data_IF_686015686080
#
_entry.id   IF_686015686080
#
_cell.length_a   1.000
_cell.length_b   1.000
_cell.length_c   1.000
_cell.angle_alpha   90.00
_cell.angle_beta   90.00
_cell.angle_gamma   90.00
#
_symmetry.space_group_name_H-M   'P 1'
#
loop_
_entity.id
_entity.type
_entity.pdbx_description
1 polymer ?
#
# COMPACT_ATOMS: atom_id res chain seq x y z
N UNK A 1 -7.98 -7.58 22.53
CA UNK A 1 -6.90 -8.02 22.03
C UNK A 1 -7.85 -8.54 20.28
N UNK A 2 -7.23 -7.03 19.88
CA UNK A 2 -7.71 -6.77 18.47
C UNK A 2 -6.48 -6.85 17.13
N UNK A 3 -5.35 -6.88 17.81
CA UNK A 3 -4.10 -7.06 16.91
C UNK A 3 -3.21 -7.91 16.38
N UNK A 4 -4.25 -9.14 16.01
CA UNK A 4 -3.72 -10.21 15.39
C UNK A 4 -3.51 -9.84 13.56
N UNK A 5 -4.23 -9.22 13.48
CA UNK A 5 -4.12 -9.18 11.65
C UNK A 5 -4.37 -7.72 10.72
N UNK A 6 -2.71 -7.08 11.41
CA UNK A 6 -2.60 -6.25 10.54
C UNK A 6 -2.57 -5.91 9.09
N UNK A 7 -3.06 -5.44 8.37
CA UNK A 7 -2.54 -5.07 7.33
C UNK A 7 -1.77 -3.93 6.99
N UNK A 8 -0.71 -3.79 6.76
CA UNK A 8 -0.27 -2.82 6.50
C UNK A 8 0.00 -2.32 4.93
N UNK A 9 -0.36 -1.79 4.37
CA UNK A 9 -0.13 -1.40 2.73
C UNK A 9 0.45 -0.38 3.15
N UNK A 10 1.84 -0.69 2.38
CA UNK A 10 2.91 0.81 2.46
C UNK A 10 2.86 1.34 1.18
N UNK A 11 2.38 2.47 0.97
CA UNK A 11 2.55 3.35 -0.01
C UNK A 11 3.96 3.29 -0.61
N UNK A 12 4.52 2.59 -1.48
CA UNK A 12 5.94 3.39 -2.19
C UNK A 12 5.63 4.37 -2.91
N UNK A 13 5.94 5.93 -2.73
CA UNK A 13 6.14 7.16 -3.39
C UNK A 13 6.05 6.98 -4.60
N UNK A 14 4.73 6.94 -5.31
CA UNK A 14 4.83 7.19 -6.41
C UNK A 14 4.62 8.59 -7.40
N UNK A 15 5.53 8.77 -8.09
CA UNK A 15 5.45 10.66 -8.70
C UNK A 15 4.14 10.51 -9.03
N UNK A 16 3.52 11.57 -9.02
CA UNK A 16 2.36 12.23 -10.14
C UNK A 16 2.06 11.86 -11.23
N UNK A 17 3.34 11.42 -11.82
CA UNK A 17 3.60 11.27 -12.99
C UNK A 17 2.85 9.49 -13.66
N UNK A 18 3.26 8.87 -12.40
CA UNK A 18 2.85 7.36 -12.56
C UNK A 18 1.50 6.86 -11.87
N UNK A 19 1.15 8.01 -11.63
CA UNK A 19 -0.36 7.72 -10.90
C UNK A 19 -1.32 7.98 -12.11
N UNK A 20 -1.10 8.94 -13.26
CA UNK A 20 -1.87 9.28 -14.05
C UNK A 20 -1.55 7.79 -15.32
N UNK A 21 -0.40 7.21 -14.83
CA UNK A 21 0.02 6.01 -16.23
C UNK A 21 -1.03 4.95 -15.54
N UNK A 22 -1.67 5.06 -14.33
CA UNK A 22 -2.34 3.86 -14.01
C UNK A 22 -3.86 4.12 -14.43
N UNK A 23 -4.16 5.55 -14.26
CA UNK A 23 -5.38 5.45 -14.66
C UNK A 23 -5.56 5.81 -16.54
N UNK A 24 -4.66 6.10 -16.68
CA UNK A 24 -3.86 6.22 -18.15
C UNK A 24 -4.29 4.22 -18.97
N UNK A 25 -4.03 3.74 -17.93
CA UNK A 25 -3.69 1.85 -18.70
C UNK A 25 -5.10 1.22 -18.54
N UNK A 26 -6.16 1.98 -17.68
CA UNK A 26 -7.55 1.38 -17.50
C UNK A 26 -8.14 2.04 -18.71
N UNK A 27 -8.15 3.27 -19.64
CA UNK A 27 -8.49 3.96 -20.53
C UNK A 27 -7.89 2.95 -22.01
N UNK A 28 -6.29 3.11 -21.73
CA UNK A 28 -5.71 2.25 -23.15
C UNK A 28 -5.83 0.69 -23.46
N UNK A 29 -6.28 -0.07 -21.93
CA UNK A 29 -6.96 -1.22 -22.11
C UNK A 29 -8.63 -1.27 -22.93
N UNK A 30 -9.12 -0.46 -22.17
CA UNK A 30 -10.40 -0.52 -22.85
C UNK A 30 -10.81 0.59 -24.24
N UNK A 31 -10.07 0.95 -24.80
CA UNK A 31 -10.10 1.86 -26.28
C UNK A 31 -9.41 1.29 -26.90
N UNK A 32 -8.24 1.04 -26.83
CA UNK A 32 -7.26 0.41 -27.99
C UNK A 32 -6.51 -0.96 -27.45
N UNK A 33 -7.26 -1.78 -26.99
CA UNK A 33 -6.88 -2.83 -26.24
C UNK A 33 -5.41 -3.60 -25.67
N UNK A 34 -5.09 -2.54 -25.81
CA UNK A 34 -3.31 -2.31 -24.98
C UNK A 34 -2.89 -3.65 -24.06
N UNK A 35 -2.08 -4.21 -24.39
CA UNK A 35 -1.78 -5.46 -22.93
C UNK A 35 -1.14 -4.12 -22.31
N UNK A 36 -1.72 -5.00 -20.65
CA UNK A 36 -1.25 -4.29 -19.75
C UNK A 36 -0.11 -4.58 -19.02
N UNK A 37 0.43 -5.91 -19.80
CA UNK A 37 1.73 -6.48 -19.13
C UNK A 37 2.65 -5.37 -19.88
N UNK A 38 2.49 -5.35 -21.23
CA UNK A 38 3.57 -4.77 -21.84
C UNK A 38 3.63 -3.29 -21.77
N UNK A 39 2.66 -2.24 -21.23
CA UNK A 39 2.25 -1.47 -20.84
C UNK A 39 3.35 -1.06 -20.01
N UNK A 40 3.20 -1.83 -18.46
CA UNK A 40 3.69 -1.83 -17.09
C UNK A 40 5.31 -2.00 -17.35
N UNK A 41 5.66 -3.07 -18.24
CA UNK A 41 6.71 -3.26 -18.20
C UNK A 41 7.89 -2.49 -18.90
N UNK A 42 7.31 -1.71 -19.63
CA UNK A 42 7.65 -0.60 -20.20
C UNK A 42 7.71 0.64 -19.35
N UNK A 43 6.55 0.77 -18.63
CA UNK A 43 6.87 1.82 -17.74
C UNK A 43 7.50 1.97 -16.40
N UNK A 44 8.04 0.88 -16.07
CA UNK A 44 8.50 0.18 -15.07
C UNK A 44 10.06 -0.17 -14.73
N UNK A 45 10.54 0.22 -15.67
CA UNK A 45 12.29 0.05 -15.94
C UNK A 45 12.74 1.03 -14.94
N UNK A 46 13.89 0.47 -13.87
CA UNK A 46 14.53 1.57 -13.21
C UNK A 46 15.44 1.24 -12.79
N UNK A 47 16.70 0.60 -13.83
CA UNK A 47 17.80 0.09 -13.65
C UNK A 47 18.68 0.65 -12.42
N UNK A 48 18.61 2.17 -12.09
CA UNK A 48 19.01 2.82 -11.24
C UNK A 48 18.15 2.76 -9.33
N UNK A 49 17.26 2.28 -9.45
CA UNK A 49 16.25 1.91 -8.25
C UNK A 49 16.88 1.68 -6.95
N UNK A 50 18.58 1.19 -7.02
CA UNK A 50 19.04 0.89 -5.63
C UNK A 50 19.81 2.05 -5.23
N UNK A 51 20.15 2.90 -6.08
CA UNK A 51 20.85 4.70 -5.91
C UNK A 51 19.97 5.64 -5.69
N UNK A 52 18.93 5.34 -5.71
CA UNK A 52 17.65 6.08 -5.31
C UNK A 52 16.75 5.94 -3.77
N UNK A 53 16.92 4.65 -3.61
CA UNK A 53 16.40 4.59 -2.06
C UNK A 53 17.50 4.45 -1.25
N UNK A 54 17.28 5.10 -0.06
CA UNK A 54 17.66 5.43 1.18
C UNK A 54 17.79 4.23 2.12
N UNK A 55 18.43 3.40 2.35
CA UNK A 55 18.40 2.71 3.15
C UNK A 55 18.19 2.90 4.49
N UNK A 56 16.93 2.81 5.25
CA UNK A 56 15.94 3.20 6.50
C UNK A 56 16.52 1.87 7.25
N UNK A 57 17.78 1.69 8.23
CA UNK A 57 17.38 1.01 9.26
C UNK A 57 16.48 1.45 10.54
N UNK A 58 15.76 2.29 10.37
CA UNK A 58 14.70 3.15 11.00
C UNK A 58 13.38 2.47 10.78
N UNK A 59 13.38 2.35 9.67
CA UNK A 59 11.56 1.60 8.53
C UNK A 59 12.38 -0.10 9.16
N UNK A 60 12.98 -0.21 9.08
CA UNK A 60 13.07 -2.22 9.31
C UNK A 60 13.01 -2.15 10.55
N UNK A 61 13.81 -1.21 11.95
CA UNK A 61 12.83 -1.07 13.23
C UNK A 61 11.65 -1.24 13.57
N UNK A 62 10.94 0.11 12.70
CA UNK A 62 9.57 0.28 12.72
C UNK A 62 8.55 -0.94 12.25
N UNK A 63 8.80 -1.58 11.61
CA UNK A 63 8.33 -2.99 10.91
C UNK A 63 8.27 -4.31 11.70
N UNK A 64 9.29 -4.09 12.51
CA UNK A 64 9.65 -5.35 13.94
C UNK A 64 9.09 -5.13 14.97
N UNK A 65 8.87 -3.88 15.36
CA UNK A 65 7.68 -3.32 16.50
C UNK A 65 6.41 -3.60 15.94
N UNK A 66 6.19 -3.43 14.45
CA UNK A 66 4.50 -3.62 14.24
C UNK A 66 3.89 -5.20 14.45
N UNK A 67 3.16 -5.42 14.91
CA UNK A 67 2.28 -7.01 15.56
C UNK A 67 1.43 -7.20 14.52
N UNK A 68 1.31 -8.24 14.10
CA UNK A 68 0.35 -9.02 13.17
C UNK A 68 1.23 -9.26 11.87
N UNK A 69 0.30 -9.51 10.74
CA UNK A 69 0.64 -9.89 9.34
C UNK A 69 0.98 -8.48 9.16
N UNK A 70 1.87 -8.72 7.80
CA UNK A 70 2.17 -7.41 7.32
C UNK A 70 1.98 -7.60 5.64
N UNK A 71 1.10 -6.44 4.87
CA UNK A 71 0.80 -6.81 3.60
C UNK A 71 1.24 -5.64 2.93
N UNK A 72 1.95 -5.88 1.69
CA UNK A 72 1.92 -4.65 0.79
C UNK A 72 0.90 -4.71 -0.37
N UNK A 73 0.10 -3.81 -0.38
CA UNK A 73 -0.93 -3.54 -1.09
C UNK A 73 -0.83 -2.19 -2.66
N UNK A 74 -0.01 -2.18 -3.72
CA UNK A 74 0.03 -1.44 -4.20
C UNK A 74 -0.34 -1.72 -6.47
N UNK A 75 -0.46 -0.08 -6.27
CA UNK A 75 -0.71 -0.24 -7.87
C UNK A 75 0.15 -0.41 -8.65
N UNK A 76 1.39 -0.90 -8.59
CA UNK A 76 2.27 -0.75 -9.14
C UNK A 76 2.75 -2.81 -9.70
N UNK A 77 2.93 -2.96 -10.71
CA UNK A 77 3.59 -4.42 -10.99
C UNK A 77 4.53 -4.66 -10.31
N UNK A 78 4.10 -6.08 -9.60
CA UNK A 78 4.67 -6.60 -9.12
C UNK A 78 6.72 -7.07 -8.79
N UNK A 79 6.96 -7.60 -10.30
CA UNK A 79 8.54 -6.77 -10.57
C UNK A 79 8.73 -5.88 -9.52
N UNK A 80 8.29 -4.70 -9.93
CA UNK A 80 8.76 -3.29 -9.76
C UNK A 80 8.31 -3.35 -7.89
N UNK A 81 7.56 -3.55 -7.78
CA UNK A 81 7.44 -3.70 -5.65
C UNK A 81 8.67 -4.56 -5.29
N UNK A 82 8.57 -6.10 -5.95
CA UNK A 82 9.56 -6.91 -5.47
C UNK A 82 11.04 -6.13 -5.29
N UNK A 83 11.41 -5.53 -6.50
CA UNK A 83 12.81 -4.63 -6.49
C UNK A 83 12.93 -4.02 -5.48
N UNK A 84 11.74 -2.92 -5.12
CA UNK A 84 11.78 -1.60 -4.43
C UNK A 84 12.02 -2.35 -2.91
N UNK A 85 11.51 -3.41 -2.61
CA UNK A 85 11.00 -3.50 -1.23
C UNK A 85 12.45 -4.36 -0.92
N UNK A 86 12.48 -5.32 -1.96
CA UNK A 86 14.55 -6.12 -1.70
C UNK A 86 15.34 -4.57 -1.71
N UNK A 87 15.56 -3.45 -2.47
CA UNK A 87 16.52 -3.09 -2.41
C UNK A 87 16.42 -2.20 -1.56
N UNK A 88 15.25 -1.80 -0.67
CA UNK A 88 15.20 -1.50 0.82
C UNK A 88 15.39 -2.35 1.73
N UNK A 89 15.80 -3.34 1.61
CA UNK A 89 16.24 -4.95 2.58
C UNK A 89 14.79 -5.39 2.94
N UNK A 90 13.79 -4.70 2.91
CA UNK A 90 12.40 -4.96 4.07
C UNK A 90 11.29 -6.14 3.67
N UNK A 91 11.84 -6.41 2.37
CA UNK A 91 11.01 -7.70 1.66
C UNK A 91 10.45 -8.29 2.84
N UNK A 92 11.36 -9.36 3.28
CA UNK A 92 11.20 -10.54 4.59
C UNK A 92 10.70 -9.94 5.79
N UNK A 93 9.98 -8.66 5.67
CA UNK A 93 8.63 -8.04 6.87
C UNK A 93 7.66 -8.28 6.26
N UNK A 94 7.30 -8.78 4.78
CA UNK A 94 5.90 -8.69 4.43
C UNK A 94 5.28 -10.10 4.20
N UNK A 95 4.22 -10.76 4.71
CA UNK A 95 3.59 -11.91 4.57
C UNK A 95 3.51 -12.15 3.02
N UNK A 96 3.12 -11.02 2.17
CA UNK A 96 2.68 -10.96 0.83
C UNK A 96 2.39 -9.71 0.40
N UNK A 97 2.35 -10.08 -1.15
CA UNK A 97 2.31 -8.30 -1.97
C UNK A 97 1.53 -8.98 -3.23
N UNK A 98 0.60 -7.70 -3.02
CA UNK A 98 -0.47 -7.69 -4.09
C UNK A 98 -0.59 -6.57 -4.73
N UNK A 99 0.21 -6.55 -5.94
CA UNK A 99 -0.02 -5.71 -6.86
C UNK A 99 -1.18 -5.76 -7.89
N UNK A 100 -0.89 -5.35 -8.96
CA UNK A 100 -2.00 -4.40 -9.64
C UNK A 100 -2.34 -5.75 -10.72
N UNK A 101 -1.64 -6.88 -10.55
CA UNK A 101 -1.91 -7.89 -11.72
C UNK A 101 -2.48 -9.20 -10.50
N UNK A 102 -2.54 -9.06 -9.41
CA UNK A 102 -3.00 -9.82 -8.26
C UNK A 102 -4.42 -8.80 -8.33
N UNK A 103 -5.02 -8.15 -8.48
CA UNK A 103 -6.30 -7.22 -8.89
C UNK A 103 -6.70 -7.09 -10.17
N UNK A 104 -6.60 -8.11 -11.09
CA UNK A 104 -7.01 -8.14 -12.44
C UNK A 104 -6.64 -6.30 -12.78
N UNK A 105 -5.70 -5.66 -12.76
CA UNK A 105 -5.57 -4.50 -12.58
C UNK A 105 -6.63 -3.64 -12.82
N UNK A 106 -7.30 -3.69 -11.87
CA UNK A 106 -8.02 -2.69 -11.44
C UNK A 106 -7.81 -2.37 -10.09
N UNK A 107 -7.02 -0.70 -9.78
CA UNK A 107 -6.42 -0.27 -9.51
C UNK A 107 -7.28 0.03 -8.14
N UNK A 108 -6.24 0.61 -7.07
CA UNK A 108 -7.42 1.17 -5.73
C UNK A 108 -7.38 2.63 -6.39
N UNK A 109 -8.80 3.62 -6.40
CA UNK A 109 -9.03 3.13 -4.81
C UNK A 109 -10.42 2.02 -5.36
N UNK A 110 -10.71 1.63 -6.01
CA UNK A 110 -11.25 0.42 -6.19
C UNK A 110 -11.74 -0.94 -5.40
N UNK A 111 -13.04 -1.30 -4.72
CA UNK A 111 -12.70 -2.13 -3.78
C UNK A 111 -12.60 -3.60 -4.31
N UNK A 112 -12.51 -3.85 -5.63
CA UNK A 112 -12.22 -4.87 -5.89
C UNK A 112 -10.81 -6.10 -5.62
N UNK A 113 -10.04 -4.84 -5.52
CA UNK A 113 -8.14 -5.39 -4.71
C UNK A 113 -8.32 -5.51 -3.65
N UNK A 114 -9.52 -4.21 -2.58
CA UNK A 114 -9.63 -4.79 -0.82
C UNK A 114 -9.95 -6.46 -1.31
N UNK A 115 -11.24 -6.62 -1.80
CA UNK A 115 -12.08 -7.69 -1.37
C UNK A 115 -11.09 -9.00 -1.91
N UNK A 116 -9.72 -8.91 -2.94
CA UNK A 116 -8.92 -10.03 -3.50
C UNK A 116 -8.43 -10.39 -2.38
N UNK A 117 -7.85 -9.33 -1.68
CA UNK A 117 -6.90 -9.33 -0.88
C UNK A 117 -7.49 -10.15 0.97
N UNK A 118 -8.64 -9.30 1.50
CA UNK A 118 -9.59 -9.98 2.56
C UNK A 118 -9.70 -11.61 2.09
N UNK A 119 -10.56 -11.91 1.70
CA UNK A 119 -10.29 -13.42 1.13
C UNK A 119 -9.62 -13.87 1.29
N UNK A 120 -8.31 -13.70 0.50
CA UNK A 120 -7.18 -14.47 0.29
C UNK A 120 -6.58 -14.43 1.35
N UNK A 121 -6.82 -13.66 2.56
CA UNK A 121 -6.02 -13.91 4.28
C UNK A 121 -7.27 -14.39 4.86
N UNK A 122 -8.33 -14.34 4.32
CA UNK A 122 -9.26 -15.04 5.70
C UNK A 122 -9.43 -13.55 6.57
N UNK A 123 -9.14 -12.42 6.47
CA UNK A 123 -9.53 -11.21 6.96
C UNK A 123 -10.64 -10.36 7.28
N UNK A 124 -10.71 -10.03 8.79
CA UNK A 124 -11.90 -9.14 8.85
C UNK A 124 -11.55 -7.71 9.19
N UNK A 125 -11.84 -7.19 7.98
CA UNK A 125 -12.01 -5.37 7.76
C UNK A 125 -11.59 -5.03 9.26
N UNK A 126 -12.63 -5.11 10.33
CA UNK A 126 -12.78 -4.41 11.67
C UNK A 126 -11.23 -4.91 12.23
N UNK A 127 -10.43 -5.36 11.94
CA UNK A 127 -9.46 -5.72 12.21
C UNK A 127 -8.13 -5.56 11.64
N UNK A 128 -8.54 -4.61 10.83
CA UNK A 128 -7.37 -4.41 9.45
C UNK A 128 -7.34 -2.56 9.49
N UNK A 129 -5.50 -2.47 9.87
CA UNK A 129 -5.24 -1.05 9.58
C UNK A 129 -5.09 -0.88 8.03
N UNK A 130 -5.41 -0.23 7.21
CA UNK A 130 -4.69 0.31 5.88
C UNK A 130 -3.78 1.47 6.18
N UNK A 131 -3.14 1.77 5.68
CA UNK A 131 -1.63 2.67 5.30
C UNK A 131 -1.82 3.75 3.84
N UNK A 132 -1.84 4.67 3.65
CA UNK A 132 -1.71 4.70 2.89
C UNK A 132 -1.71 6.19 2.48
N UNK A 133 -0.87 7.46 1.63
CA UNK A 133 -0.79 8.51 1.35
C UNK A 133 -1.91 9.33 0.41
N UNK A 134 -2.52 8.48 -0.28
CA UNK A 134 -3.72 8.80 -0.98
C UNK A 134 -4.99 8.93 -0.38
N UNK A 135 -5.97 9.63 -0.33
CA UNK A 135 -7.25 9.98 0.44
C UNK A 135 -8.10 9.08 0.01
N UNK A 136 -8.16 8.99 -1.40
CA UNK A 136 -8.90 8.41 -2.28
C UNK A 136 -8.92 6.65 -1.81
N UNK A 137 -7.94 6.23 -1.55
CA UNK A 137 -7.58 4.93 -1.16
C UNK A 137 -8.08 4.98 0.17
N UNK A 138 -7.92 5.42 1.03
CA UNK A 138 -8.24 5.92 2.91
C UNK A 138 -9.65 5.67 2.94
N UNK A 139 -10.27 6.50 1.85
CA UNK A 139 -11.74 6.55 1.82
C UNK A 139 -12.60 5.46 1.14
N UNK A 140 -11.88 4.27 0.18
CA UNK A 140 -12.42 3.15 -0.38
C UNK A 140 -12.11 2.08 0.95
N UNK A 141 -10.77 2.56 1.30
CA UNK A 141 -10.61 1.21 2.32
C UNK A 141 -11.54 1.54 4.06
N UNK A 142 -12.11 2.85 4.43
CA UNK A 142 -13.15 3.50 5.62
C UNK A 142 -13.96 2.99 5.03
N UNK A 143 -14.69 2.84 4.07
CA UNK A 143 -16.00 2.06 3.13
C UNK A 143 -16.28 0.55 3.64
N UNK A 144 -15.37 -0.19 4.14
CA UNK A 144 -15.37 -1.77 3.73
C UNK A 144 -14.96 -1.73 5.52
N UNK A 145 -15.30 -0.52 6.43
CA UNK A 145 -14.91 -1.17 7.84
C UNK A 145 -13.19 -0.99 8.39
N UNK A 146 -12.58 -0.99 7.29
CA UNK A 146 -11.07 -1.11 7.57
C UNK A 146 -10.68 0.69 8.50
N UNK A 147 -10.09 0.30 9.80
CA UNK A 147 -9.15 1.27 9.75
C UNK A 147 -8.11 2.08 9.04
N UNK A 148 -7.93 3.49 8.91
CA UNK A 148 -7.14 4.08 8.13
C UNK A 148 -6.21 5.23 8.79
N UNK A 149 -5.43 4.83 8.21
CA UNK A 149 -3.64 5.53 9.32
C UNK A 149 -3.17 6.31 7.10
N UNK A 150 -3.40 8.08 7.32
CA UNK A 150 -2.72 8.84 6.38
C UNK A 150 -1.54 8.81 6.68
N UNK A 151 -0.36 8.92 5.58
CA UNK A 151 0.64 9.52 5.56
C UNK A 151 0.90 10.64 4.67
N UNK A 152 1.19 11.81 5.54
CA UNK A 152 0.98 13.26 5.58
C UNK A 152 1.41 13.97 6.07
N UNK A 153 2.35 14.98 6.14
CA UNK A 153 2.67 16.32 6.19
C UNK A 153 0.85 17.48 6.71
N UNK A 154 0.12 17.17 6.13
CA UNK A 154 -0.96 17.89 5.89
C UNK A 154 -1.27 18.27 7.30
N UNK A 155 -2.15 19.56 7.84
CA UNK A 155 -2.33 20.13 9.30
C UNK A 155 -3.60 19.34 9.43
N UNK A 156 -4.62 18.94 8.12
CA UNK A 156 -6.15 18.64 8.85
C UNK A 156 -6.43 17.65 8.38
N UNK A 157 -7.11 16.74 8.69
CA UNK A 157 -7.30 15.33 8.46
C UNK A 157 -8.60 15.04 8.36
N UNK A 158 -9.21 14.52 7.26
CA UNK A 158 -10.90 14.66 7.14
C UNK A 158 -10.91 13.21 8.18
N UNK A 159 -12.54 13.32 8.36
CA UNK A 159 -13.21 12.51 9.23
C UNK A 159 -13.41 11.13 8.81
N UNK A 160 -12.73 10.75 7.77
CA UNK A 160 -12.72 8.95 7.17
C UNK A 160 -11.71 8.85 7.72
N UNK A 161 -10.54 10.03 7.56
CA UNK A 161 -8.92 9.65 8.27
C UNK A 161 -8.88 9.27 10.04
N UNK A 162 -8.22 7.62 10.55
CA UNK A 162 -8.69 7.59 11.82
C UNK A 162 -7.36 8.72 12.48
N UNK A 163 -6.40 7.67 12.15
CA UNK A 163 -4.88 8.08 12.37
C UNK A 163 -4.00 9.31 11.22
N UNK A 164 -3.59 10.17 11.44
CA UNK A 164 -2.81 10.86 10.56
C UNK A 164 -0.93 10.49 10.99
N UNK A 165 -0.08 10.53 10.65
CA UNK A 165 1.31 10.50 10.64
C UNK A 165 2.43 10.87 9.39
N UNK A 166 3.16 11.77 10.24
CA UNK A 166 4.37 12.22 9.03
C UNK A 166 5.12 11.42 8.71
N UNK A 167 5.27 9.87 8.88
CA UNK A 167 5.98 8.93 8.64
C UNK A 167 5.71 7.74 9.01
N UNK A 168 5.81 6.70 8.32
CA UNK A 168 5.36 5.46 8.18
C UNK A 168 6.14 4.97 9.63
N UNK A 169 7.55 5.92 9.96
CA UNK A 169 8.19 5.00 10.99
C UNK A 169 7.02 5.48 12.52
N UNK A 170 6.54 6.21 12.27
CA UNK A 170 5.25 6.52 13.26
C UNK A 170 4.60 6.01 14.12
N UNK A 171 4.46 5.12 13.11
CA UNK A 171 3.43 3.67 12.82
C UNK A 171 3.15 2.92 14.33
N UNK A 172 4.40 2.45 14.90
CA UNK A 172 4.61 1.78 15.96
C UNK A 172 3.85 2.65 17.47
N UNK A 173 4.04 4.11 17.12
CA UNK A 173 3.11 4.54 18.48
C UNK A 173 2.02 4.77 18.52
N UNK A 174 1.06 4.62 17.25
CA UNK A 174 -0.19 5.03 17.08
C UNK A 174 -0.94 3.55 16.64
N UNK A 175 -0.47 2.62 16.31
CA UNK A 175 -1.36 1.65 16.13
C UNK A 175 -1.41 0.41 16.95
N UNK A 176 -0.45 0.39 18.09
CA UNK A 176 -0.67 -0.34 19.57
C UNK A 176 -1.24 0.67 21.00
N UNK A 177 -2.01 2.02 20.63
CA UNK A 177 -2.19 2.93 21.73
C UNK A 177 -3.46 2.28 21.82
N UNK A 178 -4.25 2.41 20.81
CA UNK A 178 -5.60 1.83 20.51
C UNK A 178 -5.88 0.46 21.26
N UNK A 179 -4.95 -0.22 21.27
CA UNK A 179 -5.06 -1.74 21.86
C UNK A 179 -5.29 -1.71 23.34
N UNK A 180 -5.48 -0.99 23.98
CA UNK A 180 -5.25 -0.71 25.28
C UNK A 180 -6.42 -0.12 26.21
N UNK A 181 -6.92 0.32 24.99
CA UNK A 181 -7.89 0.95 25.51
C UNK A 181 -9.69 0.23 25.64
#
# INVERSE_FOLDING_TARGET
MLLNQGIFAMHIRYSEMKMRAISTLSGLMRHHGTDPREFLNATHQFPELGDMLVHENALRHALMRLGGRKLVFSNAPRHYVEQVLGAMGVRRYFDAVYSIESTRYRPKPSSAGFHVLMRAHKLDPHRCVFVDDMLENLRAAKRLGIATVWVSHGVTKPRYVDVRVASVLELPRHVFRNARG
#
